data_IF_278025953974
#
_entry.id   IF_278025953974
#
_cell.length_a   1.000
_cell.length_b   1.000
_cell.length_c   1.000
_cell.angle_alpha   90.00
_cell.angle_beta   90.00
_cell.angle_gamma   90.00
#
_symmetry.space_group_name_H-M   'P 1'
#
loop_
_entity.id
_entity.type
_entity.pdbx_description
1 polymer ?
#
# COMPACT_ATOMS: atom_id res chain seq x y z
N UNK A 1 8.88 28.99 -11.00
CA UNK A 1 7.70 27.78 -11.25
C UNK A 1 6.67 27.48 -9.70
N UNK A 2 7.48 28.04 -8.53
CA UNK A 2 6.57 27.92 -7.19
C UNK A 2 5.55 28.99 -7.13
N UNK A 3 5.61 29.83 -7.63
CA UNK A 3 4.33 30.78 -7.45
C UNK A 3 3.21 30.29 -8.22
N UNK A 4 3.38 29.61 -9.19
CA UNK A 4 2.10 29.47 -9.62
C UNK A 4 1.56 28.22 -9.22
N UNK A 5 1.69 27.58 -8.85
CA UNK A 5 1.19 25.93 -8.02
C UNK A 5 0.54 26.46 -7.00
N UNK A 6 0.97 27.83 -6.28
CA UNK A 6 0.61 28.07 -4.49
C UNK A 6 -1.05 28.88 -4.76
N UNK A 7 -0.76 29.74 -6.02
CA UNK A 7 -1.90 30.17 -6.80
C UNK A 7 -3.60 29.76 -7.40
N UNK A 8 -2.42 28.39 -8.08
CA UNK A 8 -3.73 27.72 -8.45
C UNK A 8 -4.24 26.57 -7.31
N UNK A 9 -3.84 26.18 -6.14
CA UNK A 9 -4.17 25.89 -5.42
C UNK A 9 -5.10 26.43 -4.29
N UNK A 10 -4.55 27.76 -4.40
CA UNK A 10 -5.64 28.83 -3.02
C UNK A 10 -6.71 28.77 -3.86
N UNK A 11 -7.15 29.57 -4.91
CA UNK A 11 -7.99 28.62 -6.07
C UNK A 11 -8.82 27.72 -5.74
N UNK A 12 -8.51 26.94 -6.26
CA UNK A 12 -9.32 25.78 -6.17
C UNK A 12 -9.76 25.20 -4.45
N UNK A 13 -8.78 25.47 -3.75
CA UNK A 13 -9.47 25.28 -2.01
C UNK A 13 -10.86 26.27 -1.84
N UNK A 14 -11.09 27.76 -2.56
CA UNK A 14 -12.15 28.64 -2.00
C UNK A 14 -13.09 28.40 -2.88
N UNK A 15 -12.94 28.24 -4.41
CA UNK A 15 -14.16 27.48 -4.94
C UNK A 15 -14.82 26.30 -4.24
N UNK A 16 -14.06 25.15 -4.00
CA UNK A 16 -14.49 23.72 -3.28
C UNK A 16 -15.36 24.92 -2.13
N UNK A 17 -15.08 25.41 -1.00
CA UNK A 17 -15.17 25.89 0.15
C UNK A 17 -16.27 26.84 -0.39
N UNK A 18 -17.05 27.16 -1.13
CA UNK A 18 -17.87 28.17 -1.83
C UNK A 18 -19.14 27.36 -2.02
N UNK A 19 -19.00 25.97 -2.92
CA UNK A 19 -19.65 25.10 -3.40
C UNK A 19 -19.82 24.29 -2.44
N UNK A 20 -19.41 23.94 -1.05
CA UNK A 20 -19.86 23.00 -0.09
C UNK A 20 -20.74 24.36 0.97
N UNK A 21 -19.99 25.48 1.35
CA UNK A 21 -21.15 26.24 1.87
C UNK A 21 -22.38 26.32 0.91
N UNK A 22 -22.35 26.11 -0.29
CA UNK A 22 -24.23 26.27 -0.74
C UNK A 22 -25.04 25.20 -0.99
N UNK A 23 -23.77 23.70 -0.30
CA UNK A 23 -24.53 22.33 0.12
C UNK A 23 -25.59 22.47 0.56
N UNK A 24 -27.16 21.61 0.74
CA UNK A 24 -27.74 21.31 1.59
C UNK A 24 -27.24 20.57 2.98
N UNK A 25 -27.21 20.83 3.56
CA UNK A 25 -26.77 20.47 5.01
C UNK A 25 -24.92 21.13 5.38
N UNK A 26 -24.66 21.97 5.00
CA UNK A 26 -23.53 22.72 5.72
C UNK A 26 -23.97 23.46 6.50
N UNK A 27 -24.98 24.42 6.23
CA UNK A 27 -25.40 25.51 7.14
C UNK A 27 -25.89 24.82 8.71
N UNK A 28 -26.96 23.44 8.53
CA UNK A 28 -27.40 22.89 9.50
C UNK A 28 -26.39 21.91 10.21
N UNK A 29 -25.16 21.42 9.79
CA UNK A 29 -24.37 20.53 10.09
C UNK A 29 -24.81 18.92 9.97
N UNK A 30 -25.37 19.23 9.09
CA UNK A 30 -25.93 17.83 8.66
C UNK A 30 -25.34 17.04 7.90
N UNK A 31 -24.37 16.32 8.58
CA UNK A 31 -23.60 15.70 7.60
C UNK A 31 -23.69 14.75 6.38
N UNK A 32 -24.95 13.77 6.75
CA UNK A 32 -25.65 12.74 6.22
C UNK A 32 -26.51 13.53 4.91
N UNK A 33 -26.90 14.26 5.13
CA UNK A 33 -27.49 15.58 3.89
C UNK A 33 -26.66 16.03 3.39
N UNK A 34 -25.57 16.51 3.81
CA UNK A 34 -24.26 17.31 2.73
C UNK A 34 -23.89 16.15 1.48
N UNK A 35 -23.28 15.10 2.80
CA UNK A 35 -22.68 14.12 1.86
C UNK A 35 -23.67 13.48 0.53
N UNK A 36 -24.67 13.05 0.72
CA UNK A 36 -25.90 12.79 -0.50
C UNK A 36 -26.02 14.29 -1.36
N UNK A 37 -25.88 15.32 -1.28
CA UNK A 37 -26.00 16.47 -2.30
C UNK A 37 -24.54 16.82 -2.43
N UNK A 38 -23.35 16.54 -2.23
CA UNK A 38 -21.62 16.28 -2.55
C UNK A 38 -21.62 15.03 -3.65
N UNK A 39 -22.18 13.78 -3.19
CA UNK A 39 -22.53 12.70 -4.32
C UNK A 39 -23.27 13.10 -5.66
N UNK A 40 -24.53 13.87 -5.15
CA UNK A 40 -25.19 14.82 -6.38
C UNK A 40 -24.65 15.40 -7.41
N UNK A 41 -24.04 16.20 -6.61
CA UNK A 41 -23.25 17.81 -7.29
C UNK A 41 -21.79 17.11 -7.85
N UNK A 42 -21.03 16.35 -7.16
CA UNK A 42 -20.19 16.12 -8.03
C UNK A 42 -19.59 14.48 -8.58
N UNK A 43 -20.48 14.06 -8.00
CA UNK A 43 -20.90 12.38 -8.44
C UNK A 43 -19.93 11.65 -7.25
N UNK A 44 -20.39 10.34 -7.11
CA UNK A 44 -19.68 9.38 -5.72
C UNK A 44 -18.45 9.87 -6.39
N UNK A 45 -17.66 10.53 -5.30
CA UNK A 45 -16.19 10.63 -4.93
C UNK A 45 -15.93 9.25 -4.60
N UNK A 46 -14.79 8.81 -5.72
CA UNK A 46 -14.22 7.73 -5.59
C UNK A 46 -13.20 7.31 -4.04
N UNK A 47 -14.04 7.20 -3.03
CA UNK A 47 -13.29 6.66 -2.09
C UNK A 47 -12.92 5.31 -2.08
N UNK A 48 -12.94 4.87 -3.03
CA UNK A 48 -13.23 3.07 -3.16
C UNK A 48 -11.47 2.81 -3.84
N UNK A 49 -10.26 3.48 -3.60
CA UNK A 49 -8.92 3.61 -4.16
C UNK A 49 -8.39 4.09 -2.82
N UNK A 50 -8.19 3.31 -1.24
CA UNK A 50 -7.32 3.32 -0.28
C UNK A 50 -5.88 3.29 -0.51
N UNK A 51 -6.06 2.83 -1.17
CA UNK A 51 -4.10 2.37 -1.80
C UNK A 51 -4.34 1.80 -3.23
N UNK A 52 -3.21 1.94 -3.58
CA UNK A 52 -2.73 1.42 -5.12
C UNK A 52 -1.65 0.65 -4.93
N UNK A 53 -1.00 0.04 -6.00
CA UNK A 53 0.01 -1.28 -6.33
C UNK A 53 1.11 -0.27 -6.38
N UNK A 54 1.26 1.34 -6.69
CA UNK A 54 2.35 2.05 -6.92
C UNK A 54 2.81 2.37 -5.27
N UNK A 55 1.36 2.56 -4.47
CA UNK A 55 1.60 2.86 -2.74
C UNK A 55 2.53 1.58 -2.31
N UNK A 56 2.04 0.42 -2.64
CA UNK A 56 2.88 -0.46 -1.93
C UNK A 56 4.33 -0.83 -2.22
N UNK A 57 4.72 -0.70 -3.89
CA UNK A 57 6.32 -0.23 -4.65
C UNK A 57 7.18 1.14 -3.99
N UNK A 58 6.12 2.32 -4.05
CA UNK A 58 6.89 3.29 -3.11
C UNK A 58 7.57 2.34 -1.42
N UNK A 59 6.15 2.00 -0.72
CA UNK A 59 6.80 1.70 0.28
C UNK A 59 7.77 0.75 0.14
N UNK A 60 7.81 -0.12 -0.49
CA UNK A 60 9.23 -1.32 -0.40
C UNK A 60 10.30 -0.28 -1.24
N UNK A 61 10.55 0.45 -1.78
CA UNK A 61 11.78 1.13 -2.64
C UNK A 61 12.08 1.92 -1.14
N UNK A 62 10.77 2.63 -0.36
CA UNK A 62 11.56 3.52 0.65
C UNK A 62 12.25 2.74 1.78
N UNK A 63 11.36 1.66 2.15
CA UNK A 63 12.05 0.93 2.73
C UNK A 63 13.80 0.51 2.38
N UNK A 64 14.13 0.16 1.51
CA UNK A 64 14.94 -0.98 0.75
C UNK A 64 16.40 0.75 1.19
N UNK A 65 15.93 1.71 0.74
CA UNK A 65 16.41 3.19 0.82
C UNK A 65 17.11 3.48 2.71
N UNK A 66 16.02 3.28 3.60
CA UNK A 66 16.30 3.02 4.85
C UNK A 66 17.39 2.02 5.46
N UNK A 67 16.60 1.23 4.92
CA UNK A 67 16.91 -0.37 5.70
C UNK A 67 16.42 -1.11 6.52
N UNK A 68 16.34 -2.26 6.61
CA UNK A 68 15.73 -3.10 7.51
C UNK A 68 17.10 -3.92 8.77
N UNK A 69 17.30 -2.95 9.68
CA UNK A 69 18.67 -3.30 10.63
C UNK A 69 17.87 -4.07 11.97
N UNK A 70 16.74 -3.78 12.68
CA UNK A 70 16.76 -4.48 13.58
C UNK A 70 15.35 -4.93 13.68
N UNK A 71 14.29 -5.21 14.37
CA UNK A 71 13.68 -5.56 14.27
C UNK A 71 11.65 -4.75 14.57
N UNK A 72 12.04 -3.12 14.95
CA UNK A 72 11.61 -2.66 15.22
C UNK A 72 11.37 -1.82 13.00
N UNK A 73 12.21 -1.62 12.85
CA UNK A 73 12.09 -1.69 11.21
C UNK A 73 11.73 -2.64 10.64
N UNK A 74 11.56 -3.88 10.95
CA UNK A 74 10.71 -5.03 10.07
C UNK A 74 9.42 -5.23 10.34
N UNK A 75 9.30 -4.54 11.90
CA UNK A 75 7.69 -4.64 12.54
C UNK A 75 7.03 -3.61 11.69
N UNK A 76 7.33 -2.35 11.87
CA UNK A 76 7.01 -1.32 11.08
C UNK A 76 6.69 -1.54 9.68
N UNK A 77 7.78 -1.99 8.50
CA UNK A 77 7.17 -2.45 7.35
C UNK A 77 6.37 -3.44 6.80
N UNK A 78 6.43 -5.04 7.59
CA UNK A 78 6.13 -5.73 7.75
C UNK A 78 4.42 -5.19 7.95
N UNK A 79 3.77 -4.57 9.07
CA UNK A 79 2.46 -3.54 9.59
C UNK A 79 2.14 -2.96 8.33
N UNK A 80 2.74 -1.79 7.77
CA UNK A 80 2.66 -1.23 6.39
C UNK A 80 2.05 -1.81 5.28
N UNK A 81 2.83 -2.57 4.70
CA UNK A 81 2.88 -3.57 3.81
C UNK A 81 1.84 -4.42 3.58
N UNK A 82 1.60 -5.24 4.96
CA UNK A 82 0.24 -6.16 4.74
C UNK A 82 -0.92 -5.94 4.70
N UNK A 83 -0.74 -4.04 5.76
CA UNK A 83 -2.40 -3.52 5.51
C UNK A 83 -2.40 -3.00 3.95
N UNK A 84 -1.35 -2.86 3.24
CA UNK A 84 -1.96 -2.22 1.67
C UNK A 84 -2.26 -3.58 1.16
N UNK A 85 -1.35 -4.65 1.05
CA UNK A 85 -0.81 -5.91 0.64
C UNK A 85 -2.40 -6.59 0.33
N UNK A 86 -2.91 -6.54 1.56
CA UNK A 86 -4.42 -6.86 2.12
C UNK A 86 -6.03 -6.06 1.61
N UNK A 87 -5.38 -4.75 1.73
CA UNK A 87 -6.29 -4.07 0.75
C UNK A 87 -6.35 -4.37 -0.63
N UNK A 88 -5.30 -4.41 -1.48
CA UNK A 88 -5.56 -4.47 -2.76
C UNK A 88 -5.87 -6.28 -3.06
N UNK A 89 -5.39 -6.82 -2.50
CA UNK A 89 -6.59 -8.40 -2.65
C UNK A 89 -7.57 -8.25 -2.55
N UNK A 90 -8.21 -7.77 -1.76
CA UNK A 90 -9.47 -7.52 -1.52
C UNK A 90 -10.70 -6.82 -2.10
N UNK A 91 -9.71 -6.31 -2.56
CA UNK A 91 -10.34 -5.18 -4.19
C UNK A 91 -9.67 -5.80 -5.49
N UNK A 92 -9.16 -6.55 -5.61
CA UNK A 92 -8.62 -7.79 -7.23
C UNK A 92 -8.02 -6.66 -7.41
N UNK A 93 -7.10 -5.61 -7.06
CA UNK A 93 -6.00 -5.14 -7.64
C UNK A 93 -4.89 -6.07 -7.72
N UNK A 94 -4.44 -6.81 -7.12
CA UNK A 94 -3.78 -8.00 -7.17
C UNK A 94 -4.24 -9.46 -6.62
N UNK A 95 -3.80 -10.11 -7.61
CA UNK A 95 -4.99 -11.85 -7.49
C UNK A 95 -4.91 -12.55 -6.30
N UNK A 96 -3.27 -12.07 -6.11
CA UNK A 96 -2.88 -13.24 -4.07
C UNK A 96 -1.69 -12.40 -3.76
N UNK A 97 -1.50 -12.72 -2.59
CA UNK A 97 -0.71 -12.21 -1.39
C UNK A 97 0.77 -12.18 -2.09
N UNK A 98 0.94 -13.87 -2.77
CA UNK A 98 2.32 -14.63 -3.29
C UNK A 98 2.73 -13.29 -4.78
N UNK A 99 1.91 -12.61 -5.26
CA UNK A 99 2.36 -12.02 -6.42
C UNK A 99 3.08 -10.90 -5.80
N UNK A 100 3.20 -10.59 -4.63
CA UNK A 100 3.64 -9.58 -3.58
C UNK A 100 5.06 -10.00 -3.01
N UNK A 101 5.38 -10.86 -3.30
CA UNK A 101 6.11 -11.50 -2.49
C UNK A 101 8.05 -11.34 -3.01
N UNK A 102 8.11 -10.91 -4.24
CA UNK A 102 9.36 -10.16 -4.51
C UNK A 102 9.40 -8.91 -4.21
N UNK A 103 8.25 -8.11 -4.59
CA UNK A 103 8.44 -6.93 -4.10
C UNK A 103 8.63 -6.29 -2.53
N UNK A 104 7.93 -7.69 -1.74
CA UNK A 104 8.07 -7.76 -0.01
C UNK A 104 9.48 -7.65 -0.02
N UNK A 105 10.21 -8.58 -1.00
CA UNK A 105 11.87 -8.95 -0.68
C UNK A 105 12.87 -7.91 -1.03
N UNK A 106 12.31 -7.36 -2.10
CA UNK A 106 13.50 -6.00 -2.13
C UNK A 106 13.29 -5.04 -1.69
N UNK A 107 12.75 -4.45 -0.28
CA UNK A 107 13.17 -3.76 0.78
C UNK A 107 14.05 -4.47 1.42
N UNK A 108 14.95 -5.85 1.61
CA UNK A 108 15.95 -6.07 2.33
C UNK A 108 17.11 -5.91 1.97
N UNK A 109 18.16 -6.05 2.67
CA UNK A 109 19.69 -6.54 2.30
C UNK A 109 19.81 -7.44 1.12
N UNK A 110 21.14 -7.16 0.31
CA UNK A 110 20.45 -8.82 -0.66
C UNK A 110 21.46 -9.75 0.28
N UNK A 111 22.14 -9.62 1.11
CA UNK A 111 22.50 -10.73 2.06
C UNK A 111 21.42 -11.46 2.55
N UNK A 112 20.25 -10.37 3.33
CA UNK A 112 19.61 -10.88 4.06
C UNK A 112 18.45 -11.78 2.81
N UNK A 113 18.24 -10.97 1.73
CA UNK A 113 17.45 -11.98 0.84
C UNK A 113 17.74 -13.41 0.39
N UNK A 114 19.29 -13.10 0.10
CA UNK A 114 19.87 -14.51 0.19
C UNK A 114 19.22 -15.42 1.60
N UNK A 115 19.66 -15.11 2.43
CA UNK A 115 19.53 -15.80 3.82
C UNK A 115 17.79 -16.29 4.06
N UNK A 116 17.03 -15.31 4.04
CA UNK A 116 15.80 -15.87 3.95
C UNK A 116 15.55 -16.83 2.46
N UNK A 117 15.84 -16.73 2.04
CA UNK A 117 15.40 -17.60 0.82
C UNK A 117 15.95 -18.88 1.03
N UNK A 118 17.15 -18.83 1.27
CA UNK A 118 18.19 -20.40 2.30
C UNK A 118 17.32 -20.69 3.15
N UNK A 119 16.40 -20.11 3.94
CA UNK A 119 15.58 -20.42 5.04
C UNK A 119 14.36 -21.31 4.17
N UNK A 120 13.80 -20.73 3.14
CA UNK A 120 13.03 -21.11 2.34
C UNK A 120 13.02 -22.34 2.13
N UNK A 121 14.00 -22.61 1.58
CA UNK A 121 14.36 -23.14 0.66
C UNK A 121 14.80 -24.97 1.58
N UNK A 122 15.45 -24.45 2.94
CA UNK A 122 15.63 -25.22 4.02
C UNK A 122 14.49 -26.41 4.59
N UNK A 123 13.16 -25.27 4.79
CA UNK A 123 11.84 -25.85 5.33
C UNK A 123 11.46 -26.13 4.32
N UNK A 124 11.65 -26.26 2.77
CA UNK A 124 10.86 -27.08 1.58
C UNK A 124 9.28 -25.95 1.32
N UNK A 125 9.63 -24.57 1.90
CA UNK A 125 8.39 -23.84 1.52
C UNK A 125 8.77 -23.24 0.35
N UNK A 126 9.88 -23.35 -0.40
CA UNK A 126 10.03 -22.67 -1.99
C UNK A 126 9.69 -23.93 -3.00
N UNK A 127 8.36 -23.50 -3.68
CA UNK A 127 7.58 -24.18 -4.39
C UNK A 127 8.26 -24.55 -5.87
N UNK A 128 7.95 -25.57 -6.53
CA UNK A 128 8.90 -25.32 -7.78
C UNK A 128 8.18 -25.90 -9.05
N UNK A 129 7.99 -24.48 -9.64
CA UNK A 129 6.62 -25.13 -10.95
C UNK A 129 7.18 -26.39 -11.82
N UNK A 130 6.15 -27.16 -12.71
CA UNK A 130 7.02 -28.11 -14.08
C UNK A 130 8.18 -28.18 -14.27
N UNK A 131 8.19 -26.55 -15.16
CA UNK A 131 9.33 -26.45 -16.01
C UNK A 131 10.97 -26.21 -14.80
N UNK A 132 11.40 -26.15 -13.58
CA UNK A 132 11.70 -26.43 -12.51
C UNK A 132 11.75 -25.21 -12.37
N UNK A 133 11.59 -24.17 -12.64
CA UNK A 133 11.81 -22.27 -12.10
C UNK A 133 10.78 -22.01 -10.51
N UNK A 134 11.84 -21.36 -10.05
CA UNK A 134 10.97 -21.27 -8.81
C UNK A 134 9.46 -20.46 -8.41
N UNK A 135 8.68 -20.61 -7.92
CA UNK A 135 7.35 -20.31 -7.65
C UNK A 135 7.96 -19.25 -6.57
N UNK A 136 6.44 -18.75 -6.40
CA UNK A 136 6.52 -17.45 -5.05
C UNK A 136 5.96 -18.03 -3.98
N UNK A 137 6.95 -18.11 -2.57
CA UNK A 137 6.45 -19.24 -1.83
C UNK A 137 5.31 -18.52 -1.00
N UNK A 138 4.27 -19.14 -0.03
CA UNK A 138 3.41 -18.64 0.31
C UNK A 138 3.55 -17.55 1.37
N UNK A 139 2.43 -16.48 1.50
CA UNK A 139 2.84 -14.78 2.61
C UNK A 139 3.29 -15.59 3.09
N UNK A 140 2.31 -16.00 4.25
CA UNK A 140 2.89 -16.60 5.65
C UNK A 140 4.20 -17.01 6.25
N UNK A 141 4.78 -18.34 5.01
CA UNK A 141 6.12 -18.80 5.29
C UNK A 141 7.23 -17.69 4.75
N UNK A 142 7.21 -16.43 3.76
CA UNK A 142 8.13 -15.76 3.77
C UNK A 142 7.96 -14.87 4.71
N UNK A 143 6.54 -14.77 5.71
CA UNK A 143 6.89 -13.43 6.64
C UNK A 143 7.57 -13.85 7.74
N UNK A 144 7.80 -15.66 7.89
CA UNK A 144 7.91 -16.19 8.72
C UNK A 144 9.33 -16.30 8.72
N UNK A 145 10.10 -16.39 7.51
CA UNK A 145 11.06 -16.17 7.03
C UNK A 145 12.24 -15.11 7.66
N UNK A 146 11.27 -14.06 7.14
CA UNK A 146 12.21 -12.98 7.07
C UNK A 146 12.17 -12.55 8.54
N UNK A 147 11.08 -13.04 9.24
CA UNK A 147 11.36 -13.06 11.22
C UNK A 147 12.39 -13.55 11.81
N UNK A 148 13.04 -14.61 11.15
CA UNK A 148 13.93 -15.19 11.58
C UNK A 148 15.21 -14.74 10.93
N UNK A 149 15.49 -13.77 10.26
CA UNK A 149 16.48 -13.20 10.00
C UNK A 149 16.91 -12.03 10.45
N UNK A 150 16.16 -11.39 11.23
CA UNK A 150 15.82 -10.02 11.84
C UNK A 150 16.11 -10.03 13.39
#
# INVERSE_FOLDING_TARGET
>A
LVFWVDQDWLTTTEELKSELEEMDGYDDCDWKKLRKEMVKTWGDLDNTIMYTTDDLIKLAKQQAKSGITNYRDYKSYLGKFTSILKYLVKNDHISKEEDAALLFLSAFSNESQRSIKRTLVNKGQLPKAKDGSNKAPKWDDLVAAAETEI
#
